data_IF_174690828827
#
_entry.id   IF_174690828827
#
_cell.length_a   1.000
_cell.length_b   1.000
_cell.length_c   1.000
_cell.angle_alpha   90.00
_cell.angle_beta   90.00
_cell.angle_gamma   90.00
#
_symmetry.space_group_name_H-M   'P 1'
#
loop_
_entity.id
_entity.type
_entity.pdbx_description
1 polymer ?
#
# COMPACT_ATOMS: atom_id res chain seq x y z
N UNK A 1 15.00 8.40 -15.02
CA UNK A 1 13.67 8.26 -13.88
C UNK A 1 13.55 6.99 -13.60
N UNK A 2 14.35 6.43 -12.78
CA UNK A 2 14.21 4.32 -13.19
C UNK A 2 13.09 3.80 -12.17
N UNK A 3 12.60 3.31 -13.27
CA UNK A 3 11.92 1.91 -12.96
C UNK A 3 11.33 1.31 -11.46
N UNK A 4 9.93 2.18 -11.36
CA UNK A 4 9.27 1.55 -10.21
C UNK A 4 8.95 -0.17 -11.33
N UNK A 5 9.13 -0.88 -10.42
CA UNK A 5 8.84 -2.52 -11.52
C UNK A 5 7.40 -2.59 -11.51
N UNK A 6 7.02 -2.39 -12.43
CA UNK A 6 5.42 -2.49 -13.04
C UNK A 6 4.89 -3.93 -11.79
N UNK A 7 4.12 -3.33 -11.09
CA UNK A 7 2.75 -4.23 -10.40
C UNK A 7 1.74 -3.59 -11.29
N UNK A 8 1.41 -4.44 -12.75
CA UNK A 8 0.46 -4.63 -13.07
C UNK A 8 -0.24 -5.81 -12.35
N UNK A 9 -1.27 -4.97 -12.47
CA UNK A 9 -2.40 -6.14 -11.46
C UNK A 9 -2.20 -7.99 -11.86
N UNK A 10 -1.74 -7.86 -13.64
CA UNK A 10 -1.94 -9.14 -13.79
C UNK A 10 -0.11 -9.63 -13.42
N UNK A 11 0.80 -9.48 -12.63
CA UNK A 11 1.30 -9.81 -12.06
C UNK A 11 0.90 -10.41 -10.47
N UNK A 12 0.16 -9.87 -9.96
CA UNK A 12 -0.60 -9.90 -8.87
C UNK A 12 -1.21 -11.44 -9.19
N UNK A 13 -1.92 -11.71 -9.92
CA UNK A 13 -2.59 -13.02 -9.59
C UNK A 13 -2.17 -14.29 -10.06
N UNK A 14 -0.96 -13.94 -10.69
CA UNK A 14 0.33 -15.11 -11.22
C UNK A 14 0.81 -15.93 -10.35
N UNK A 15 0.68 -15.19 -8.71
CA UNK A 15 1.95 -15.54 -7.58
C UNK A 15 0.83 -16.43 -6.51
N UNK A 16 -0.46 -16.98 -6.71
CA UNK A 16 -1.26 -17.76 -6.26
C UNK A 16 -1.59 -18.92 -7.02
N UNK A 17 -0.74 -19.46 -8.21
CA UNK A 17 -0.79 -20.74 -8.81
C UNK A 17 0.30 -21.40 -8.82
N UNK A 18 1.20 -20.84 -8.47
CA UNK A 18 2.71 -21.59 -8.89
C UNK A 18 3.56 -21.31 -7.34
N UNK A 19 3.28 -21.20 -6.15
CA UNK A 19 4.01 -21.70 -4.83
C UNK A 19 3.89 -23.62 -4.85
N UNK A 20 4.35 -23.68 -5.55
CA UNK A 20 5.74 -25.20 -5.36
C UNK A 20 6.59 -24.84 -4.18
N UNK A 21 5.76 -25.08 -3.44
CA UNK A 21 6.70 -25.05 -1.84
C UNK A 21 7.90 -26.29 -1.95
N UNK A 22 9.48 -24.89 -1.63
CA UNK A 22 10.58 -25.65 -0.93
C UNK A 22 11.39 -24.92 -0.13
N UNK A 23 11.27 -25.47 0.63
CA UNK A 23 11.99 -25.51 2.22
C UNK A 23 12.58 -24.04 2.57
N UNK A 24 11.77 -23.84 3.43
CA UNK A 24 13.08 -23.20 4.73
C UNK A 24 14.48 -22.91 4.64
N UNK A 25 14.56 -21.44 5.58
CA UNK A 25 15.58 -21.46 5.79
C UNK A 25 16.89 -21.53 5.31
N UNK A 26 17.26 -20.12 4.36
CA UNK A 26 18.40 -19.72 4.32
C UNK A 26 19.05 -17.81 4.93
N UNK A 27 18.29 -17.68 6.18
CA UNK A 27 18.66 -16.72 6.87
C UNK A 27 19.94 -17.31 7.75
N UNK A 28 20.91 -17.67 7.02
CA UNK A 28 22.16 -17.97 8.23
C UNK A 28 23.67 -16.88 7.42
N UNK A 29 23.78 -16.38 8.23
CA UNK A 29 25.07 -15.09 7.70
C UNK A 29 26.16 -16.50 8.05
N UNK A 30 26.95 -16.07 7.06
CA UNK A 30 28.37 -16.48 6.85
C UNK A 30 29.41 -16.01 7.61
N UNK A 31 29.82 -16.29 8.51
CA UNK A 31 31.28 -15.76 9.15
C UNK A 31 31.88 -16.88 10.01
N UNK A 32 32.73 -17.34 9.07
CA UNK A 32 34.14 -17.76 9.80
C UNK A 32 34.32 -19.13 11.08
N UNK A 33 35.34 -19.97 10.33
CA UNK A 33 35.63 -21.03 10.96
C UNK A 33 35.88 -21.09 12.37
N UNK A 34 36.72 -22.41 12.91
CA UNK A 34 36.70 -22.93 13.96
C UNK A 34 38.27 -22.41 14.63
N UNK A 35 38.40 -22.40 16.01
CA UNK A 35 38.99 -22.75 16.90
C UNK A 35 39.35 -22.84 18.58
N UNK A 36 39.60 -23.47 18.93
CA UNK A 36 39.11 -23.93 20.25
C UNK A 36 40.00 -23.13 21.67
N UNK A 37 39.26 -23.32 22.43
CA UNK A 37 39.95 -23.42 23.70
C UNK A 37 38.93 -23.02 25.54
N UNK A 38 39.00 -23.71 26.09
CA UNK A 38 37.92 -23.19 27.52
C UNK A 38 38.93 -22.31 28.13
N UNK A 39 38.22 -21.12 29.60
CA UNK A 39 38.50 -20.71 30.16
C UNK A 39 37.58 -20.30 31.11
N UNK A 40 38.10 -20.18 32.53
CA UNK A 40 37.33 -20.66 33.67
C UNK A 40 35.75 -19.89 33.98
N UNK A 41 34.86 -20.03 35.06
CA UNK A 41 33.54 -19.56 34.75
C UNK A 41 33.32 -18.00 35.44
N UNK A 42 32.55 -16.98 35.14
CA UNK A 42 32.44 -15.94 35.64
C UNK A 42 31.11 -16.00 35.60
N UNK A 43 30.34 -16.05 36.47
CA UNK A 43 29.59 -14.95 37.56
C UNK A 43 28.11 -14.40 36.88
N UNK A 44 27.04 -14.92 36.77
CA UNK A 44 26.11 -14.28 36.73
C UNK A 44 25.34 -13.34 37.12
N UNK A 45 26.42 -11.66 36.76
CA UNK A 45 25.33 -10.74 36.97
C UNK A 45 24.30 -10.11 36.74
N UNK A 46 23.14 -10.62 37.50
CA UNK A 46 21.80 -10.72 36.97
C UNK A 46 21.43 -9.08 37.18
N UNK A 47 21.78 -8.41 36.00
CA UNK A 47 21.61 -6.98 35.43
C UNK A 47 20.01 -6.85 35.73
N UNK A 48 19.22 -5.59 35.99
CA UNK A 48 17.88 -5.84 36.01
C UNK A 48 17.76 -5.49 34.63
N UNK A 49 16.70 -5.89 33.80
CA UNK A 49 16.37 -5.19 32.46
C UNK A 49 15.46 -4.59 33.18
N UNK A 50 16.25 -3.22 32.21
CA UNK A 50 15.64 -1.72 32.91
C UNK A 50 14.26 -2.05 31.97
N UNK A 51 13.31 -2.09 32.66
CA UNK A 51 11.47 -1.95 32.42
C UNK A 51 11.53 -1.21 31.57
N UNK A 52 11.36 -1.89 29.87
CA UNK A 52 10.88 -1.13 28.98
C UNK A 52 9.74 0.25 28.96
N UNK A 53 9.99 0.79 29.13
CA UNK A 53 8.71 2.07 29.20
C UNK A 53 7.66 1.66 28.43
N UNK A 54 6.84 1.14 28.83
CA UNK A 54 5.69 0.68 27.88
C UNK A 54 5.00 2.02 26.86
N UNK A 55 5.72 2.42 26.08
CA UNK A 55 5.02 3.67 25.55
C UNK A 55 4.38 3.29 24.56
N UNK A 56 3.29 3.45 25.01
CA UNK A 56 1.88 3.46 24.12
C UNK A 56 1.98 3.35 22.52
N UNK A 57 1.91 2.52 21.39
CA UNK A 57 2.11 1.86 20.35
C UNK A 57 1.74 3.24 19.72
N UNK A 58 2.81 3.87 19.13
CA UNK A 58 3.03 4.95 18.13
C UNK A 58 2.02 4.57 17.18
N UNK A 59 0.80 5.08 17.17
CA UNK A 59 -0.31 5.11 15.73
C UNK A 59 0.45 5.49 14.68
N UNK A 60 0.68 4.78 13.89
CA UNK A 60 1.31 4.95 12.28
C UNK A 60 0.23 4.81 11.39
N UNK A 61 -0.17 6.15 10.82
CA UNK A 61 -1.35 7.05 9.63
C UNK A 61 -0.65 6.05 8.79
N UNK A 62 -1.35 5.15 7.72
CA UNK A 62 -1.03 4.52 6.16
C UNK A 62 -0.71 5.49 5.21
N UNK A 63 -1.40 6.69 5.33
CA UNK A 63 -1.19 7.49 4.05
C UNK A 63 -0.29 8.79 4.13
N UNK A 64 -0.23 9.19 5.65
CA UNK A 64 0.90 10.08 6.39
C UNK A 64 2.20 9.85 6.85
N UNK A 65 2.21 8.42 7.09
CA UNK A 65 3.51 8.35 7.79
C UNK A 65 4.24 8.32 6.69
N UNK A 66 5.78 8.67 7.32
CA UNK A 66 7.22 9.01 7.17
C UNK A 66 7.46 7.58 6.21
N UNK A 67 8.67 7.40 5.76
CA UNK A 67 9.49 5.87 5.41
C UNK A 67 9.83 6.01 6.97
N UNK A 68 10.46 6.85 7.84
CA UNK A 68 11.10 6.44 8.90
C UNK A 68 10.09 6.29 10.23
N UNK A 69 8.96 6.57 10.18
CA UNK A 69 8.11 6.15 10.91
C UNK A 69 7.44 4.63 10.16
N UNK A 70 7.44 4.42 9.54
CA UNK A 70 7.40 3.24 9.13
C UNK A 70 8.50 1.93 9.51
N UNK A 71 9.41 2.82 9.22
CA UNK A 71 11.02 1.47 9.61
C UNK A 71 10.94 1.66 11.35
N UNK A 72 10.36 2.25 12.06
CA UNK A 72 10.29 1.86 13.40
C UNK A 72 9.48 0.92 13.78
N UNK A 73 8.12 0.13 12.74
CA UNK A 73 7.40 -1.02 13.31
C UNK A 73 8.45 -2.09 12.83
N UNK A 74 8.01 -2.73 13.84
CA UNK A 74 8.89 -4.13 14.02
C UNK A 74 8.52 -5.32 13.20
N UNK A 75 9.61 -5.43 11.76
CA UNK A 75 9.56 -5.79 10.73
C UNK A 75 9.43 -5.39 9.37
N UNK A 76 9.27 -3.98 9.64
CA UNK A 76 9.72 -3.34 8.67
C UNK A 76 10.84 -2.59 8.54
N UNK A 77 11.86 -2.91 7.58
CA UNK A 77 13.48 -2.02 7.65
C UNK A 77 12.93 -0.95 6.11
N UNK A 78 14.01 -0.39 6.40
CA UNK A 78 14.66 0.91 5.31
C UNK A 78 13.86 0.45 3.99
N UNK A 79 14.21 -0.73 3.48
CA UNK A 79 13.61 -1.30 2.15
C UNK A 79 12.10 -1.49 1.96
N UNK A 80 11.59 -1.83 3.04
CA UNK A 80 10.15 -2.12 2.85
C UNK A 80 9.41 -1.05 3.10
N UNK A 81 9.93 -0.23 4.05
CA UNK A 81 9.37 1.33 4.06
C UNK A 81 9.47 2.03 2.87
N UNK A 82 10.52 2.09 2.33
CA UNK A 82 10.23 3.05 0.75
C UNK A 82 9.43 2.39 0.05
N UNK A 83 9.26 0.96 0.00
CA UNK A 83 8.44 0.70 -1.01
C UNK A 83 6.98 0.71 -0.70
N UNK A 84 6.65 0.65 0.44
CA UNK A 84 5.29 0.55 1.17
C UNK A 84 4.38 2.07 0.60
N UNK A 85 5.63 3.23 0.78
CA UNK A 85 5.44 4.80 0.37
C UNK A 85 5.34 5.05 -1.24
N UNK A 86 6.07 4.64 -1.67
CA UNK A 86 6.04 4.29 -3.14
C UNK A 86 4.77 3.69 -3.16
N UNK A 87 4.54 2.71 -3.35
CA UNK A 87 3.03 1.78 -3.66
C UNK A 87 1.98 3.04 -3.34
N UNK A 88 1.66 3.54 -1.80
CA UNK A 88 1.09 4.28 -1.64
C UNK A 88 0.89 5.44 -2.56
N UNK A 89 2.10 5.85 -2.91
CA UNK A 89 2.01 7.42 -3.56
C UNK A 89 1.56 7.17 -5.24
N UNK A 90 1.90 5.88 -5.80
CA UNK A 90 1.71 5.47 -7.00
C UNK A 90 -0.13 4.91 -7.03
N UNK A 91 -0.59 4.52 -5.90
CA UNK A 91 -1.62 4.30 -5.20
C UNK A 91 -2.61 5.44 -5.29
N UNK A 92 -2.34 6.51 -4.75
CA UNK A 92 -2.99 7.41 -4.50
C UNK A 92 -3.49 7.44 -2.85
N UNK A 93 -2.85 6.43 -1.95
CA UNK A 93 -3.32 6.06 -0.72
C UNK A 93 -3.77 4.86 -0.30
N UNK A 94 -3.80 4.58 0.68
CA UNK A 94 -4.44 3.39 1.12
C UNK A 94 -5.85 3.76 1.24
N UNK A 95 -7.23 2.82 0.70
CA UNK A 95 -8.12 3.02 0.90
C UNK A 95 -8.68 2.46 2.22
N UNK A 96 -7.69 0.78 2.38
CA UNK A 96 -8.00 -0.09 3.18
C UNK A 96 -6.99 -0.77 3.74
N UNK A 97 -6.84 -0.96 4.70
CA UNK A 97 -5.96 -1.48 5.53
C UNK A 97 -4.98 -3.20 4.48
N UNK A 98 -6.19 -3.79 4.24
CA UNK A 98 -5.77 -5.27 3.20
C UNK A 98 -4.99 -4.78 2.11
N UNK A 99 -5.21 -3.73 1.24
CA UNK A 99 -3.89 -3.19 0.63
C UNK A 99 -2.76 -3.24 0.59
N UNK A 100 -2.33 -3.88 1.85
CA UNK A 100 -0.85 -3.75 2.29
C UNK A 100 -0.26 -4.85 1.58
N UNK A 101 -1.35 -5.90 1.78
CA UNK A 101 -0.88 -7.38 1.02
C UNK A 101 -0.65 -6.75 -0.54
N UNK A 102 -0.77 -5.84 -1.00
CA UNK A 102 -0.04 -5.96 -2.28
C UNK A 102 1.42 -5.07 -2.48
N UNK A 103 1.81 -4.73 -1.64
CA UNK A 103 3.36 -4.10 -1.19
C UNK A 103 4.18 -5.18 -1.74
N UNK A 104 4.63 -5.08 -2.36
CA UNK A 104 5.73 -6.22 -3.11
C UNK A 104 7.09 -6.75 -2.15
N UNK A 105 7.04 -7.46 -1.64
CA UNK A 105 7.75 -8.20 -0.42
C UNK A 105 7.70 -7.81 0.91
N UNK A 106 6.47 -7.26 1.44
CA UNK A 106 5.88 -7.15 2.36
C UNK A 106 5.04 -8.67 2.59
N UNK A 107 5.35 -9.10 3.71
CA UNK A 107 5.12 -10.70 4.29
C UNK A 107 3.70 -10.46 5.02
N UNK A 108 2.63 -11.17 5.46
CA UNK A 108 1.60 -11.49 5.69
C UNK A 108 1.74 -11.08 7.40
N UNK A 109 2.85 -12.14 7.61
CA UNK A 109 3.15 -12.01 9.22
C UNK A 109 3.33 -10.76 9.71
N UNK A 110 4.08 -9.60 8.95
CA UNK A 110 4.55 -8.66 9.31
C UNK A 110 3.25 -7.86 9.49
N UNK A 111 2.03 -8.00 8.39
CA UNK A 111 0.89 -7.35 8.33
C UNK A 111 0.75 -7.13 9.57
N UNK A 112 0.15 -8.58 10.14
CA UNK A 112 -0.71 -9.01 11.20
C UNK A 112 0.04 -8.09 12.34
N UNK A 113 1.55 -8.41 12.76
CA UNK A 113 2.31 -8.16 13.85
C UNK A 113 1.72 -6.62 13.90
N UNK A 114 2.10 -5.82 12.75
CA UNK A 114 2.36 -3.87 12.75
C UNK A 114 0.24 -3.65 12.99
N UNK A 115 -0.43 -4.38 11.98
CA UNK A 115 -1.87 -4.29 11.98
C UNK A 115 -2.14 -3.26 13.18
N UNK A 116 -2.10 -3.46 15.11
CA UNK A 116 -2.82 -3.42 15.60
C UNK A 116 -1.33 -1.78 16.23
N UNK A 117 -1.01 -1.28 15.26
CA UNK A 117 0.10 0.21 15.34
C UNK A 117 -0.50 0.85 14.55
N UNK A 118 -1.26 0.31 13.35
CA UNK A 118 -1.80 1.43 12.11
C UNK A 118 -3.15 1.97 12.33
N UNK A 119 -3.22 2.97 11.83
CA UNK A 119 -4.62 3.66 11.78
C UNK A 119 -4.78 3.84 9.72
N UNK A 120 -6.24 4.15 9.64
CA UNK A 120 -6.59 4.91 8.41
C UNK A 120 -7.54 5.54 8.82
N UNK A 121 -7.28 6.91 8.61
CA UNK A 121 -8.01 8.17 8.28
C UNK A 121 -8.73 8.06 7.33
N UNK A 122 -9.98 8.48 7.64
CA UNK A 122 -11.18 8.33 6.47
C UNK A 122 -11.10 9.33 5.38
N UNK A 123 -10.83 9.06 4.11
CA UNK A 123 -10.90 10.08 2.86
C UNK A 123 -9.46 10.48 2.96
N UNK A 124 -8.40 9.96 3.37
CA UNK A 124 -7.06 10.00 3.30
C UNK A 124 -6.59 10.11 1.86
N UNK A 125 -7.01 9.72 0.85
CA UNK A 125 -6.77 8.87 -0.51
C UNK A 125 -7.28 9.77 -1.52
N UNK A 126 -6.53 9.60 -2.36
CA UNK A 126 -7.06 10.98 -3.18
C UNK A 126 -7.65 9.86 -4.75
N UNK A 127 -9.14 10.27 -4.89
CA UNK A 127 -9.66 9.49 -6.29
C UNK A 127 -9.19 10.26 -7.59
N UNK A 128 -9.33 9.13 -8.31
CA UNK A 128 -9.30 9.25 -10.24
C UNK A 128 -10.29 9.93 -10.66
N UNK A 129 -10.72 11.11 -10.96
CA UNK A 129 -11.71 11.80 -11.73
C UNK A 129 -11.95 11.27 -13.11
N UNK A 130 -13.45 10.20 -13.05
CA UNK A 130 -14.04 9.96 -14.64
C UNK A 130 -13.66 10.72 -15.26
N UNK A 131 -14.30 12.12 -15.49
CA UNK A 131 -14.48 12.93 -16.36
C UNK A 131 -13.45 13.60 -16.91
N UNK A 132 -12.01 13.68 -16.23
CA UNK A 132 -10.63 14.01 -16.78
C UNK A 132 -9.73 12.79 -17.20
N UNK A 133 -10.21 11.77 -16.25
CA UNK A 133 -8.86 10.89 -16.77
C UNK A 133 -8.26 9.89 -17.75
N UNK A 134 -7.54 10.20 -18.22
CA UNK A 134 -6.85 9.66 -19.49
C UNK A 134 -6.57 8.33 -19.60
N UNK A 135 -6.51 7.36 -20.93
CA UNK A 135 -5.84 6.22 -20.99
C UNK A 135 -4.60 5.79 -20.44
N UNK A 136 -3.59 6.99 -20.35
CA UNK A 136 -2.20 6.79 -20.21
C UNK A 136 -2.24 7.32 -18.96
N UNK A 137 -2.83 7.86 -17.97
CA UNK A 137 -2.72 8.15 -16.55
C UNK A 137 -3.55 7.24 -15.75
N UNK A 138 -4.43 6.22 -16.58
CA UNK A 138 -5.31 5.58 -15.63
C UNK A 138 -4.14 3.71 -15.42
N UNK A 139 -3.86 3.60 -17.21
CA UNK A 139 -2.83 2.35 -16.53
C UNK A 139 -1.88 2.55 -16.25
N UNK A 140 -1.07 3.84 -15.78
CA UNK A 140 -0.30 3.95 -14.81
C UNK A 140 -0.43 3.35 -13.39
N UNK A 141 -1.88 3.71 -13.21
CA UNK A 141 -2.32 3.64 -11.81
C UNK A 141 -2.19 1.73 -11.37
N UNK A 142 -1.79 1.54 -10.05
CA UNK A 142 -1.59 -0.04 -9.74
C UNK A 142 -2.57 -1.15 -9.79
N UNK A 143 -4.10 -0.64 -9.67
CA UNK A 143 -5.59 -0.97 -10.38
C UNK A 143 -5.38 -1.47 -11.38
N UNK A 144 -5.23 -0.95 -12.29
CA UNK A 144 -5.59 -0.86 -13.74
C UNK A 144 -4.68 -1.32 -14.87
N UNK A 145 -4.93 -2.41 -15.81
CA UNK A 145 -4.09 -2.75 -16.77
C UNK A 145 -5.07 -2.25 -17.87
N UNK A 146 -4.21 -2.32 -18.82
CA UNK A 146 -4.64 -1.79 -20.27
C UNK A 146 -5.82 -2.34 -20.54
N UNK A 147 -6.68 -3.68 -20.80
CA UNK A 147 -7.86 -3.70 -20.46
C UNK A 147 -8.56 -3.32 -19.54
N UNK A 148 -8.15 -3.19 -18.21
CA UNK A 148 -9.26 -2.64 -17.74
C UNK A 148 -9.42 -1.12 -17.64
N UNK A 149 -8.66 -0.53 -17.80
CA UNK A 149 -8.26 0.57 -18.43
C UNK A 149 -9.62 0.92 -19.64
N UNK A 150 -9.63 -0.02 -20.91
CA UNK A 150 -10.39 0.15 -21.41
C UNK A 150 -11.84 0.17 -21.36
N UNK A 151 -12.30 -0.80 -20.42
CA UNK A 151 -13.25 -1.43 -20.45
C UNK A 151 -13.88 0.03 -19.23
N UNK A 152 -13.22 0.48 -18.55
CA UNK A 152 -13.74 1.65 -17.67
C UNK A 152 -13.84 3.27 -18.43
N UNK A 153 -12.69 3.56 -19.91
CA UNK A 153 -12.96 4.69 -20.19
C UNK A 153 -14.00 4.02 -21.33
N UNK A 154 -14.35 2.63 -22.09
CA UNK A 154 -15.67 2.23 -22.41
C UNK A 154 -16.88 2.51 -22.07
N UNK A 155 -17.21 2.15 -20.71
CA UNK A 155 -18.23 2.34 -19.95
C UNK A 155 -18.64 3.87 -19.50
N UNK A 156 -17.48 4.90 -19.68
CA UNK A 156 -17.91 6.43 -19.00
C UNK A 156 -18.23 6.81 -20.26
N UNK A 157 -19.17 7.94 -20.11
CA UNK A 157 -19.28 8.55 -21.02
C UNK A 157 -19.89 10.50 -21.15
N UNK A 158 -20.12 11.13 -21.93
CA UNK A 158 -20.93 12.46 -20.79
C UNK A 158 -22.03 12.07 -20.89
N UNK A 159 -22.94 12.70 -19.73
CA UNK A 159 -23.59 12.65 -19.15
C UNK A 159 -23.71 11.22 -18.46
N UNK A 160 -23.24 10.57 -17.82
CA UNK A 160 -22.81 9.22 -17.24
C UNK A 160 -23.19 9.68 -16.19
N UNK A 161 -24.19 9.01 -15.09
CA UNK A 161 -23.87 8.92 -13.59
C UNK A 161 -22.93 7.59 -13.22
N UNK A 162 -22.43 7.79 -12.27
CA UNK A 162 -21.60 6.62 -11.05
C UNK A 162 -22.32 5.52 -11.19
N UNK A 163 -23.40 5.37 -10.88
CA UNK A 163 -24.46 4.74 -11.07
C UNK A 163 -24.48 3.82 -12.20
N UNK A 164 -24.66 4.49 -13.19
CA UNK A 164 -25.12 4.04 -14.62
C UNK A 164 -23.73 3.32 -15.18
N UNK A 165 -22.91 3.63 -14.66
CA UNK A 165 -21.12 3.37 -15.11
C UNK A 165 -20.94 1.90 -14.77
N UNK A 166 -21.61 1.49 -13.41
CA UNK A 166 -21.41 0.67 -12.30
C UNK A 166 -21.99 -0.67 -13.53
N UNK A 167 -23.33 0.19 -13.78
CA UNK A 167 -24.40 -1.10 -14.33
C UNK A 167 -23.50 -1.51 -16.19
N UNK A 168 -23.17 -0.71 -16.81
CA UNK A 168 -22.52 -0.76 -18.21
C UNK A 168 -20.76 -1.39 -18.14
N UNK A 169 -20.02 -1.43 -16.86
CA UNK A 169 -18.92 -1.86 -16.81
C UNK A 169 -18.67 -3.42 -16.73
N UNK A 170 -18.84 -4.52 -17.24
CA UNK A 170 -18.17 -5.67 -17.09
C UNK A 170 -17.14 -5.73 -16.51
N UNK A 171 -17.50 -5.81 -14.77
CA UNK A 171 -16.01 -6.33 -14.38
C UNK A 171 -16.59 -6.68 -13.43
N UNK A 172 -15.95 -8.10 -12.40
CA UNK A 172 -15.81 -8.57 -11.32
C UNK A 172 -16.12 -7.87 -9.55
N UNK A 173 -16.77 -8.44 -8.76
CA UNK A 173 -17.28 -8.10 -7.81
C UNK A 173 -15.31 -7.50 -7.37
N UNK A 174 -14.62 -7.97 -7.09
CA UNK A 174 -13.55 -7.57 -6.44
C UNK A 174 -13.00 -6.75 -7.43
N UNK A 175 -12.87 -6.38 -8.79
CA UNK A 175 -12.17 -5.14 -9.48
C UNK A 175 -13.17 -4.02 -8.88
N UNK A 176 -14.63 -3.79 -8.95
CA UNK A 176 -15.43 -3.15 -8.33
C UNK A 176 -15.40 -2.72 -7.00
N UNK A 177 -14.95 -3.23 -6.00
CA UNK A 177 -15.24 -2.94 -4.08
C UNK A 177 -13.51 -2.41 -4.59
N UNK A 178 -12.16 -2.83 -5.25
CA UNK A 178 -11.00 -2.36 -5.46
C UNK A 178 -11.34 -0.86 -6.05
N UNK A 179 -11.54 -0.72 -7.57
CA UNK A 179 -12.10 0.26 -7.18
C UNK A 179 -12.82 1.77 -7.16
N UNK A 180 -13.82 1.34 -6.60
CA UNK A 180 -14.81 1.98 -6.01
C UNK A 180 -14.58 3.31 -5.03
N UNK A 181 -13.39 3.26 -4.41
CA UNK A 181 -12.87 3.88 -3.00
C UNK A 181 -12.32 5.25 -4.10
N UNK A 182 -11.49 4.34 -5.25
CA UNK A 182 -10.88 5.57 -5.99
C UNK A 182 -11.63 6.51 -7.33
N UNK A 183 -12.77 5.42 -7.78
CA UNK A 183 -13.27 5.72 -8.66
C UNK A 183 -14.38 7.28 -8.52
N UNK A 184 -14.42 8.55 -9.24
CA UNK A 184 -15.59 9.35 -8.83
C UNK A 184 -15.94 10.38 -9.77
N UNK A 185 -16.94 10.91 -10.09
CA UNK A 185 -17.01 12.05 -10.43
C UNK A 185 -16.73 13.37 -10.07
N UNK A 186 -16.17 13.95 -11.48
CA UNK A 186 -15.56 15.42 -10.89
C UNK A 186 -16.64 16.78 -9.87
N UNK A 187 -16.10 17.21 -9.46
CA UNK A 187 -16.92 18.19 -9.01
C UNK A 187 -17.38 18.88 -9.72
N UNK A 188 -18.66 19.72 -9.92
CA UNK A 188 -18.89 21.00 -11.21
C UNK A 188 -17.91 22.07 -10.68
N UNK A 189 -16.89 21.92 -11.56
CA UNK A 189 -16.25 23.01 -11.39
C UNK A 189 -16.80 24.22 -11.22
N UNK A 190 -17.23 24.77 -10.05
CA UNK A 190 -18.02 25.82 -9.86
C UNK A 190 -17.75 27.27 -10.85
N UNK A 191 -19.04 27.31 -11.23
CA UNK A 191 -18.90 28.77 -11.85
C UNK A 191 -18.74 30.15 -10.61
N UNK A 192 -17.81 30.82 -10.25
CA UNK A 192 -17.29 31.51 -9.81
C UNK A 192 -18.64 32.60 -9.50
N UNK A 193 -19.37 31.91 -8.66
CA UNK A 193 -20.57 33.27 -8.41
C UNK A 193 -19.86 34.21 -7.15
N UNK A 194 -20.33 35.54 -8.14
CA UNK A 194 -19.69 36.81 -7.22
C UNK A 194 -19.28 37.29 -6.19
N UNK A 195 -17.78 37.85 -6.31
CA UNK A 195 -16.98 38.52 -5.50
C UNK A 195 -17.89 39.71 -5.04
N UNK A 196 -18.76 39.42 -4.37
CA UNK A 196 -19.69 41.04 -3.91
C UNK A 196 -18.99 42.09 -3.20
N UNK A 197 -18.39 42.63 -3.75
CA UNK A 197 -17.80 44.08 -3.17
C UNK A 197 -18.43 44.94 -2.43
N UNK A 198 -18.20 44.23 -1.28
CA UNK A 198 -19.02 45.24 -0.30
C UNK A 198 -18.31 46.52 -0.35
N UNK A 199 -19.13 47.73 -0.53
CA UNK A 199 -19.01 49.74 -0.73
C UNK A 199 -19.80 49.56 0.32
#
# INVERSE_FOLDING_TARGET
MRNVPRATVSSLHRLLEDIDVPEASRYNARSMGKHTQQGPPKTKTNTPRRDSVFKPPRLVDLNQASAAEWADLPGIGPVLSRRIVKFRDALGGFASLNQLHHVYGLDSAVIERVQPSLKLEAHSHRGICLDTVTFRSLVRHPLFDADQTRKVLRAWGRGTTLDAFWTRVSVTDAERQAWMPYLHVCPAVGRKDGMELER
#
